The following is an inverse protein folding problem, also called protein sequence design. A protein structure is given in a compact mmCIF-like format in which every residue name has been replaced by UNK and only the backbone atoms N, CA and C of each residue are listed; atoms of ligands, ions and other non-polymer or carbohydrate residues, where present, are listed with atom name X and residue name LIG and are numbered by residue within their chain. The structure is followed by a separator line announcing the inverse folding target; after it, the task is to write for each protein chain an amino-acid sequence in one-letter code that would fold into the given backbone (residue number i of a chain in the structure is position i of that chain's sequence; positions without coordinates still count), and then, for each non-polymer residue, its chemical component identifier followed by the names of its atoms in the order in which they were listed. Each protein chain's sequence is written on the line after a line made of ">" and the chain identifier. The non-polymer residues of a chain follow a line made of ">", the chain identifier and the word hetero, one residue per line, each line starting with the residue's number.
data_IF_584475754769
#
_entry.id   IF_584475754769
#
_cell.length_a   1.000
_cell.length_b   1.000
_cell.length_c   1.000
_cell.angle_alpha   90.00
_cell.angle_beta   90.00
_cell.angle_gamma   90.00
#
_symmetry.space_group_name_H-M   'P 1'
#
loop_
_entity.id
_entity.type
_entity.pdbx_description
1 polymer ?
#
# COMPACT_ATOMS: atom_id res chain seq x y z
N UNK A 1 2.37 7.86 -2.28
CA UNK A 1 2.18 7.85 -1.25
C UNK A 1 3.34 6.64 -0.38
N UNK A 2 3.79 5.72 -0.99
CA UNK A 2 5.35 4.88 -0.92
C UNK A 2 6.20 5.37 -0.72
N UNK A 3 6.49 6.30 -1.77
CA UNK A 3 7.83 7.34 -1.68
C UNK A 3 7.63 8.45 -0.37
N UNK A 4 6.21 8.93 0.48
CA UNK A 4 6.43 9.91 1.53
C UNK A 4 6.66 8.54 2.64
N UNK A 5 5.99 7.27 2.98
CA UNK A 5 6.16 6.49 3.75
C UNK A 5 8.14 5.79 3.42
N UNK A 6 8.69 5.47 2.37
CA UNK A 6 9.93 5.67 2.18
C UNK A 6 10.70 6.52 2.88
N UNK A 7 10.36 7.70 2.69
CA UNK A 7 11.19 8.92 3.38
C UNK A 7 10.95 9.21 4.80
N UNK A 8 10.02 8.83 5.43
CA UNK A 8 9.65 8.82 6.61
C UNK A 8 10.37 7.90 7.47
N UNK A 9 10.99 6.74 6.94
CA UNK A 9 11.12 5.57 7.56
C UNK A 9 12.99 5.85 7.72
N UNK A 10 12.90 6.36 6.37
CA UNK A 10 14.69 6.51 6.45
C UNK A 10 14.86 7.79 7.08
N UNK A 11 14.19 8.83 7.32
CA UNK A 11 14.13 10.19 8.32
C UNK A 11 14.30 9.27 9.74
N UNK A 12 13.62 8.60 9.84
CA UNK A 12 13.68 7.77 11.04
C UNK A 12 14.76 6.63 11.24
N UNK A 13 15.81 6.69 10.66
CA UNK A 13 16.75 5.70 10.36
C UNK A 13 16.81 3.94 10.74
N UNK A 14 14.83 3.68 9.46
CA UNK A 14 15.14 2.50 8.89
C UNK A 14 15.28 2.28 8.37
N UNK A 15 15.79 0.76 8.15
CA UNK A 15 16.55 -0.01 6.80
C UNK A 15 15.03 -0.04 5.91
N UNK A 16 14.88 0.40 4.52
CA UNK A 16 13.72 0.14 4.42
C UNK A 16 13.84 -0.31 2.73
N UNK A 17 13.19 -1.93 2.42
CA UNK A 17 13.01 -2.62 1.46
C UNK A 17 11.67 -2.28 0.49
N UNK A 18 12.02 -2.14 -0.62
CA UNK A 18 10.46 -1.33 -1.87
C UNK A 18 10.06 -2.36 -2.54
N UNK A 19 9.22 -3.03 -2.57
CA UNK A 19 8.68 -3.92 -3.80
C UNK A 19 7.33 -3.40 -4.42
N UNK A 20 7.93 -3.22 -5.36
CA UNK A 20 6.82 -2.60 -6.35
C UNK A 20 6.40 -3.62 -7.70
N UNK A 21 4.75 -3.66 -7.54
CA UNK A 21 4.56 -4.58 -8.59
C UNK A 21 3.80 -3.87 -9.90
N UNK A 22 4.64 -3.59 -10.71
CA UNK A 22 3.53 -2.84 -12.02
C UNK A 22 3.59 -3.72 -13.33
N UNK A 23 2.70 -3.97 -13.76
CA UNK A 23 2.64 -4.25 -14.95
C UNK A 23 2.61 -3.51 -16.21
N UNK A 24 3.69 -3.22 -16.16
CA UNK A 24 4.11 -2.21 -17.47
C UNK A 24 5.66 -1.72 -17.54
N UNK A 25 5.86 -1.02 -18.27
CA UNK A 25 7.37 -0.18 -18.69
C UNK A 25 7.44 0.14 -17.61
N UNK A 26 8.96 0.24 -16.94
CA UNK A 26 10.07 0.98 -15.86
C UNK A 26 8.96 2.25 -15.06
N UNK A 27 8.31 2.33 -14.34
CA UNK A 27 7.49 3.42 -13.81
C UNK A 27 8.59 4.57 -13.48
N UNK A 28 7.97 5.74 -13.36
CA UNK A 28 8.33 6.73 -13.46
C UNK A 28 8.19 7.01 -11.53
N UNK A 29 7.93 6.56 -11.03
CA UNK A 29 8.27 6.37 -9.53
C UNK A 29 9.51 5.19 -9.13
N UNK A 30 9.93 4.51 -10.03
CA UNK A 30 11.13 3.78 -9.95
C UNK A 30 12.23 4.23 -9.83
N UNK A 31 12.57 5.14 -10.95
CA UNK A 31 13.63 6.60 -11.43
C UNK A 31 13.46 7.27 -10.19
N UNK A 32 12.40 7.47 -9.76
CA UNK A 32 12.65 8.53 -8.48
C UNK A 32 13.04 7.95 -7.01
N UNK A 33 12.67 6.67 -6.69
CA UNK A 33 13.36 5.74 -5.76
C UNK A 33 14.51 5.46 -5.92
N UNK A 34 14.77 5.43 -7.11
CA UNK A 34 16.36 4.60 -7.07
C UNK A 34 17.45 6.04 -7.05
N UNK A 35 16.85 7.58 -7.63
CA UNK A 35 17.30 8.61 -7.30
C UNK A 35 17.66 9.15 -5.90
N UNK A 36 17.04 8.78 -5.04
CA UNK A 36 16.92 8.85 -3.44
C UNK A 36 17.47 8.22 -2.36
N UNK A 37 17.89 6.77 -3.23
CA UNK A 37 19.01 6.07 -2.63
C UNK A 37 18.42 4.32 -1.81
N UNK A 38 17.00 4.41 -2.17
CA UNK A 38 16.21 3.60 -1.88
C UNK A 38 17.07 2.74 -2.41
N UNK A 39 16.93 1.11 -1.74
CA UNK A 39 17.11 -0.18 -2.78
C UNK A 39 15.07 -0.41 -2.93
N UNK A 40 15.52 -0.20 -4.35
CA UNK A 40 13.57 -1.19 -4.65
C UNK A 40 14.01 -2.45 -6.41
N UNK A 41 12.97 -2.98 -5.62
CA UNK A 41 12.70 -4.65 -6.34
C UNK A 41 11.39 -4.39 -7.18
N UNK A 42 11.92 -4.27 -8.25
CA UNK A 42 10.93 -4.91 -9.38
C UNK A 42 9.89 -5.84 -9.29
N UNK A 43 8.44 -6.65 -9.02
CA UNK A 43 8.52 -7.70 -9.63
C UNK A 43 7.73 -7.78 -10.79
N UNK A 44 8.26 -8.03 -12.21
CA UNK A 44 8.48 -8.46 -13.09
C UNK A 44 7.21 -9.94 -13.48
N UNK A 45 6.27 -9.80 -13.32
CA UNK A 45 5.30 -10.97 -14.11
C UNK A 45 4.16 -10.71 -14.72
N UNK A 46 4.30 -11.60 -15.57
CA UNK A 46 2.86 -11.69 -16.23
C UNK A 46 1.67 -12.53 -15.63
N UNK A 47 0.43 -12.47 -15.97
CA UNK A 47 -0.50 -13.19 -15.59
C UNK A 47 -0.44 -13.70 -14.13
N UNK A 48 -1.85 -12.82 -13.31
CA UNK A 48 -1.60 -12.34 -11.84
C UNK A 48 -2.07 -13.72 -10.73
N UNK A 49 -2.03 -14.45 -10.94
CA UNK A 49 -3.04 -15.32 -10.02
C UNK A 49 -2.08 -16.38 -8.87
N UNK A 50 -1.35 -16.92 -10.20
CA UNK A 50 -0.28 -18.01 -9.29
C UNK A 50 1.03 -17.56 -9.32
N UNK A 51 1.45 -16.83 -10.29
CA UNK A 51 2.84 -16.34 -10.68
C UNK A 51 3.32 -15.39 -9.81
N UNK A 52 2.60 -13.90 -9.36
CA UNK A 52 2.55 -13.33 -8.25
C UNK A 52 3.02 -14.15 -6.92
N UNK A 53 2.55 -14.72 -6.24
CA UNK A 53 2.90 -15.54 -4.74
C UNK A 53 4.35 -16.14 -5.10
N UNK A 54 4.57 -17.04 -6.00
CA UNK A 54 5.57 -17.70 -6.16
C UNK A 54 6.99 -16.54 -6.61
N UNK A 55 6.72 -15.29 -6.63
CA UNK A 55 7.96 -14.43 -6.95
C UNK A 55 7.87 -13.63 -6.05
N UNK A 56 6.79 -13.51 -5.50
CA UNK A 56 6.54 -12.61 -3.73
C UNK A 56 7.54 -13.00 -2.91
N UNK A 57 6.77 -14.45 -2.71
CA UNK A 57 7.98 -15.42 -1.61
C UNK A 57 9.52 -15.46 -2.06
N UNK A 58 9.97 -15.27 -2.91
CA UNK A 58 11.29 -15.50 -3.01
C UNK A 58 12.00 -14.36 -2.98
N UNK A 59 11.09 -13.18 -3.87
CA UNK A 59 11.96 -11.83 -3.84
C UNK A 59 12.04 -11.28 -2.18
N UNK A 60 11.06 -11.95 -1.39
CA UNK A 60 11.09 -10.92 0.01
C UNK A 60 12.42 -12.21 0.72
N UNK A 61 12.16 -13.29 0.73
CA UNK A 61 13.63 -14.36 1.02
C UNK A 61 14.63 -13.90 0.83
N UNK A 62 14.80 -13.43 -0.94
CA UNK A 62 16.02 -12.62 -1.51
C UNK A 62 16.35 -11.62 -0.84
N UNK A 63 15.24 -10.99 -0.27
CA UNK A 63 15.94 -9.27 0.72
C UNK A 63 16.68 -9.65 1.83
N UNK A 64 15.55 -10.59 2.55
CA UNK A 64 15.68 -10.80 4.47
C UNK A 64 17.13 -11.60 3.88
N UNK A 65 17.50 -12.31 3.24
CA UNK A 65 19.01 -12.80 3.39
C UNK A 65 20.03 -12.31 2.90
N UNK A 66 19.90 -11.43 2.22
CA UNK A 66 20.89 -10.10 1.61
C UNK A 66 21.27 -8.98 1.77
N UNK A 67 19.90 -9.09 2.94
CA UNK A 67 19.91 -7.04 3.58
C UNK A 67 19.57 -7.40 4.55
N UNK A 68 19.86 -6.78 5.44
CA UNK A 68 19.37 -6.05 7.20
C UNK A 68 18.41 -5.18 7.27
N UNK A 69 17.18 -5.61 6.65
CA UNK A 69 16.20 -4.76 6.81
C UNK A 69 15.11 -4.78 7.92
N UNK A 70 15.02 -3.19 8.12
CA UNK A 70 13.62 -3.19 9.28
C UNK A 70 12.19 -3.06 8.88
N UNK A 71 11.89 -2.78 7.64
CA UNK A 71 10.81 -2.85 7.26
C UNK A 71 10.94 -2.88 5.99
N UNK A 72 9.93 -3.82 4.81
CA UNK A 72 9.71 -3.74 3.72
C UNK A 72 7.97 -3.17 3.05
N UNK A 73 8.33 -2.52 2.61
CA UNK A 73 7.12 -1.53 1.40
C UNK A 73 7.05 -2.55 0.49
N UNK A 74 5.45 -2.44 0.34
CA UNK A 74 5.36 -3.86 -0.70
C UNK A 74 4.01 -3.02 -1.17
N UNK A 75 4.15 -2.57 -2.48
CA UNK A 75 2.84 -1.51 -3.00
C UNK A 75 2.57 -3.07 -4.30
N UNK A 76 1.28 -3.56 -4.52
CA UNK A 76 0.69 -4.63 -4.96
C UNK A 76 0.17 -3.78 -6.33
N UNK A 77 0.07 -4.16 -7.70
CA UNK A 77 -0.85 -3.75 -8.40
C UNK A 77 -2.21 -2.96 -7.70
N UNK A 78 -2.87 -2.67 -8.64
CA UNK A 78 -3.57 -1.69 -8.03
C UNK A 78 -5.24 -2.35 -8.45
N UNK A 79 -5.29 -3.52 -8.72
CA UNK A 79 -6.56 -4.84 -9.04
C UNK A 79 -6.09 -5.80 -8.45
N UNK A 80 -4.95 -5.77 -7.45
CA UNK A 80 -4.41 -7.07 -6.79
C UNK A 80 -5.69 -7.09 -5.03
N UNK A 81 -6.14 -8.63 -5.04
CA UNK A 81 -6.59 -8.72 -3.81
C UNK A 81 -5.76 -8.75 -2.61
N UNK A 82 -6.41 -7.97 -1.73
CA UNK A 82 -4.79 -7.84 -0.75
C UNK A 82 -5.00 -9.45 -0.13
N UNK A 83 -6.18 -10.07 0.31
CA UNK A 83 -6.05 -11.70 1.04
C UNK A 83 -4.91 -11.97 0.22
N UNK A 84 -4.66 -12.30 -0.88
CA UNK A 84 -3.67 -13.42 -1.65
C UNK A 84 -2.41 -13.18 -1.89
N UNK A 85 -2.28 -11.70 -0.84
CA UNK A 85 -0.64 -11.59 -1.08
C UNK A 85 -0.22 -12.16 0.95
N UNK A 86 -1.26 -12.56 1.65
CA UNK A 86 -0.84 -12.86 2.69
C UNK A 86 -0.40 -14.06 3.15
N UNK A 87 -1.17 -15.20 2.55
CA UNK A 87 -0.49 -16.13 2.37
C UNK A 87 0.79 -16.81 2.42
N UNK A 88 1.47 -16.17 1.15
CA UNK A 88 2.86 -15.96 0.45
C UNK A 88 3.75 -15.09 1.72
N UNK A 89 3.47 -13.81 2.18
CA UNK A 89 4.28 -13.19 3.25
C UNK A 89 4.30 -14.13 4.84
N UNK A 90 3.31 -14.85 4.81
CA UNK A 90 3.45 -15.88 6.06
C UNK A 90 4.15 -16.80 5.94
N UNK A 91 4.54 -17.08 4.86
CA UNK A 91 5.54 -18.42 4.16
C UNK A 91 6.99 -17.84 4.31
N UNK A 92 7.11 -16.53 3.88
CA UNK A 92 8.37 -15.88 4.14
C UNK A 92 8.57 -15.66 5.59
N UNK A 93 7.78 -16.40 6.45
CA UNK A 93 8.02 -15.63 7.61
C UNK A 93 7.52 -14.21 8.23
N UNK A 94 6.43 -13.74 7.83
CA UNK A 94 5.88 -12.57 8.18
C UNK A 94 4.03 -12.98 9.19
N UNK A 95 4.39 -13.00 9.97
CA UNK A 95 2.55 -13.39 10.98
C UNK A 95 1.62 -11.95 10.34
N UNK A 96 0.82 -12.20 10.32
CA UNK A 96 -0.24 -11.06 10.02
C UNK A 96 0.16 -9.93 11.15
N UNK A 97 0.57 -10.11 12.55
CA UNK A 97 0.41 -9.07 13.02
C UNK A 97 1.69 -8.49 13.02
N UNK A 98 2.75 -8.52 12.09
CA UNK A 98 3.12 -7.70 11.52
C UNK A 98 3.20 -7.32 9.96
N UNK A 99 2.28 -7.75 9.82
CA UNK A 99 1.93 -7.07 8.28
C UNK A 99 0.82 -5.98 8.42
N UNK A 100 1.12 -4.60 8.20
CA UNK A 100 -0.06 -3.61 7.92
C UNK A 100 -0.16 -2.88 7.07
N UNK A 101 -1.51 -3.24 6.50
CA UNK A 101 -2.21 -3.18 5.41
C UNK A 101 -2.82 -1.79 5.06
N UNK A 102 -2.54 -1.28 4.30
CA UNK A 102 -3.16 0.32 4.26
C UNK A 102 -3.98 1.00 3.13
N UNK A 103 -5.26 0.92 3.28
CA UNK A 103 -5.81 1.17 1.97
C UNK A 103 -6.27 2.26 1.73
N UNK A 104 -5.72 2.84 0.41
CA UNK A 104 -5.66 4.35 -0.15
C UNK A 104 -7.20 4.59 -1.29
N UNK A 105 -8.31 5.28 -0.54
CA UNK A 105 -9.33 5.66 -1.76
C UNK A 105 -9.16 7.01 -2.15
N UNK A 106 -9.18 7.39 -3.24
CA UNK A 106 -9.51 8.17 -4.01
C UNK A 106 -10.91 9.02 -4.34
N UNK A 107 -11.16 9.74 -3.75
CA UNK A 107 -12.57 10.01 -3.14
C UNK A 107 -13.77 10.83 -4.69
N UNK A 108 -12.61 11.20 -5.52
CA UNK A 108 -12.80 11.61 -6.99
C UNK A 108 -13.48 10.73 -7.83
N UNK A 109 -13.14 8.98 -7.19
CA UNK A 109 -13.88 8.12 -7.78
C UNK A 109 -14.42 6.95 -6.92
N UNK A 110 -15.18 7.23 -5.91
CA UNK A 110 -15.68 6.50 -5.25
C UNK A 110 -17.00 5.65 -5.45
N UNK A 111 -17.78 6.44 -6.44
CA UNK A 111 -18.85 5.76 -7.11
C UNK A 111 -18.51 5.21 -8.11
N UNK A 112 -17.46 5.34 -8.73
CA UNK A 112 -17.40 4.25 -9.75
C UNK A 112 -16.85 2.85 -9.31
N UNK A 113 -15.59 2.85 -7.74
CA UNK A 113 -15.30 1.99 -6.82
C UNK A 113 -16.26 1.14 -6.24
N UNK A 114 -17.72 2.15 -5.70
CA UNK A 114 -18.66 1.41 -5.59
C UNK A 114 -19.56 0.28 -6.47
N UNK A 115 -19.65 1.15 -7.56
CA UNK A 115 -20.74 0.40 -8.47
C UNK A 115 -19.98 -0.39 -9.41
N UNK A 116 -18.57 -0.78 -9.72
CA UNK A 116 -17.88 -1.72 -10.25
C UNK A 116 -16.83 -2.55 -9.51
N UNK A 117 -16.43 -1.75 -8.77
CA UNK A 117 -15.31 -2.66 -7.63
C UNK A 117 -15.57 -3.03 -6.06
N UNK A 118 -17.33 -2.97 -6.03
CA UNK A 118 -17.84 -3.56 -4.84
C UNK A 118 -17.34 -4.70 -3.49
N UNK A 119 -16.47 -5.95 -5.45
CA UNK A 119 -16.21 -7.40 -4.33
C UNK A 119 -14.75 -6.74 -3.86
N UNK A 120 -13.92 -5.72 -4.67
CA UNK A 120 -12.70 -5.31 -4.03
C UNK A 120 -12.73 -4.49 -2.67
N UNK A 121 -13.54 -3.54 -2.53
CA UNK A 121 -13.65 -3.02 -1.23
C UNK A 121 -14.05 -3.53 0.28
N UNK A 122 -15.16 -4.79 -0.56
CA UNK A 122 -15.51 -5.55 0.67
C UNK A 122 -14.13 -6.65 1.20
N UNK A 123 -13.57 -7.04 0.12
CA UNK A 123 -12.12 -8.03 0.48
C UNK A 123 -11.38 -7.08 1.30
N UNK A 124 -11.25 -5.97 0.45
CA UNK A 124 -9.99 -5.10 0.68
C UNK A 124 -10.22 -4.20 2.31
N UNK A 125 -11.22 -3.90 2.68
CA UNK A 125 -11.56 -2.33 3.78
C UNK A 125 -11.76 -3.24 4.71
N UNK A 126 -12.00 -4.47 5.61
CA UNK A 126 -12.03 -5.33 6.17
C UNK A 126 -10.32 -5.75 6.87
N UNK A 127 -9.49 -5.84 6.13
CA UNK A 127 -8.32 -6.20 5.85
C UNK A 127 -7.36 -4.76 6.49
N UNK A 128 -8.11 -3.75 6.11
CA UNK A 128 -7.02 -2.29 6.44
C UNK A 128 -6.72 -2.15 7.53
N UNK A 129 -5.31 -2.06 8.64
CA UNK A 129 -5.25 -1.51 9.49
C UNK A 129 -5.40 0.33 9.45
N UNK A 130 -5.33 0.26 8.33
CA UNK A 130 -5.72 2.13 7.84
C UNK A 130 -6.29 2.69 6.55
N UNK A 131 -7.25 3.03 6.72
CA UNK A 131 -7.88 3.84 5.24
C UNK A 131 -7.26 5.51 5.33
N UNK A 132 -6.69 5.77 4.21
CA UNK A 132 -6.46 6.53 3.57
C UNK A 132 -7.30 7.32 2.21
N UNK A 133 -7.61 8.75 2.55
CA UNK A 133 -8.92 9.33 1.61
C UNK A 133 -7.35 10.11 1.06
N UNK A 134 -7.04 10.04 0.21
CA UNK A 134 -6.15 10.78 -0.35
C UNK A 134 -7.06 11.86 -0.95
N UNK A 135 -5.77 13.07 -1.78
CA UNK A 135 -6.17 14.18 -2.59
C UNK A 135 -7.85 15.35 -2.61
N UNK A 136 -7.62 15.37 -1.11
CA UNK A 136 -8.70 16.01 -0.32
C UNK A 136 -8.42 17.61 -0.84
N UNK A 137 -7.42 17.94 -1.75
CA UNK A 137 -7.46 19.48 -1.87
C UNK A 137 -7.84 19.81 -2.81
N UNK A 138 -8.45 18.62 -3.63
CA UNK A 138 -9.39 18.64 -5.10
C UNK A 138 -10.54 17.75 -5.08
N UNK A 139 -11.25 17.45 -3.74
CA UNK A 139 -12.32 16.60 -3.80
C UNK A 139 -13.28 17.90 -3.24
N UNK A 140 -14.36 17.33 -3.55
CA UNK A 140 -15.70 18.13 -3.28
C UNK A 140 -15.96 17.50 -1.38
N UNK A 141 -16.83 18.46 -0.29
CA UNK A 141 -17.04 17.83 0.69
C UNK A 141 -17.82 16.77 0.79
N UNK A 142 -18.92 16.59 0.05
CA UNK A 142 -19.86 15.47 -0.64
C UNK A 142 -18.61 14.43 -1.25
N UNK A 143 -18.02 14.40 -2.04
CA UNK A 143 -17.58 13.36 -1.96
C UNK A 143 -16.23 12.62 -1.23
N UNK A 144 -15.85 13.50 -0.51
CA UNK A 144 -15.25 13.28 1.05
C UNK A 144 -15.94 12.33 1.93
N UNK A 145 -17.91 12.96 1.99
CA UNK A 145 -18.67 12.30 3.38
C UNK A 145 -19.05 10.82 2.53
N UNK A 146 -19.15 10.92 1.28
CA UNK A 146 -19.22 9.39 0.48
C UNK A 146 -17.88 8.57 0.48
N UNK A 147 -16.41 9.39 0.73
CA UNK A 147 -16.25 8.32 0.54
C UNK A 147 -15.55 7.39 1.99
N UNK A 148 -15.79 8.57 2.95
CA UNK A 148 -16.51 7.83 4.56
C UNK A 148 -17.36 6.78 4.66
N UNK A 149 -18.62 7.09 3.86
CA UNK A 149 -19.83 6.17 4.38
C UNK A 149 -19.87 4.76 3.61
N UNK A 150 -18.70 4.60 2.46
CA UNK A 150 -18.33 3.99 1.89
C UNK A 150 -17.58 2.90 2.78
N UNK A 151 -16.47 3.56 3.22
CA UNK A 151 -15.88 2.88 4.26
C UNK A 151 -16.14 2.26 5.16
N UNK A 152 -17.57 2.87 5.66
CA UNK A 152 -17.95 2.83 7.05
C UNK A 152 -18.92 1.46 6.56
N UNK A 153 -19.56 1.28 5.47
CA UNK A 153 -20.05 0.18 4.65
C UNK A 153 -19.32 -1.14 5.22
N UNK A 154 -18.55 -1.54 4.96
CA UNK A 154 -16.80 -2.32 5.13
C UNK A 154 -16.74 -2.64 6.13
N UNK A 155 -16.36 -1.43 7.29
CA UNK A 155 -15.62 -1.12 8.81
C UNK A 155 -15.75 -0.48 9.59
N UNK A 156 -16.27 -0.61 10.84
CA UNK A 156 -16.92 0.63 11.37
C UNK A 156 -15.93 1.51 12.26
N UNK A 157 -14.53 0.77 12.48
CA UNK A 157 -13.61 1.68 13.72
C UNK A 157 -12.66 1.27 12.92
N UNK A 158 -11.90 1.22 11.47
CA UNK A 158 -10.60 1.36 10.74
C UNK A 158 -10.63 2.45 10.66
N UNK A 159 -9.09 3.26 11.47
CA UNK A 159 -8.81 4.23 11.35
C UNK A 159 -8.80 4.91 10.09
N UNK A 160 -9.25 6.09 9.13
CA UNK A 160 -9.37 6.80 8.40
C UNK A 160 -8.44 8.48 8.75
N UNK A 161 -7.62 8.28 7.71
CA UNK A 161 -6.89 9.71 7.64
C UNK A 161 -7.33 10.36 6.08
N UNK A 162 -7.87 11.28 6.09
CA UNK A 162 -7.79 12.59 5.11
C UNK A 162 -6.99 13.02 4.99
N UNK A 163 -5.67 13.09 3.52
CA UNK A 163 -4.55 13.65 2.98
C UNK A 163 -4.79 14.31 1.85
N UNK A 164 -3.68 15.13 1.51
CA UNK A 164 -2.89 15.13 0.43
C UNK A 164 -1.71 14.60 0.04
N UNK A 165 -1.06 13.80 -0.53
CA UNK A 165 -0.03 12.74 -0.02
C UNK A 165 1.45 14.11 -0.57
N UNK A 166 0.86 15.33 -1.33
CA UNK A 166 1.64 16.02 -1.51
C UNK A 166 1.79 16.94 -0.83
N UNK A 167 1.00 17.68 0.53
CA UNK A 167 1.08 18.51 1.12
C UNK A 167 1.32 17.64 3.14
N UNK A 168 1.23 16.37 2.58
CA UNK A 168 1.26 15.69 4.32
C UNK A 168 2.21 16.22 5.20
N UNK A 169 1.86 16.14 6.44
CA UNK A 169 3.23 16.35 7.25
C UNK A 169 3.89 14.66 7.79
N UNK A 170 4.84 14.86 8.18
CA UNK A 170 5.70 13.63 8.37
C UNK A 170 5.20 12.79 9.63
N UNK A 171 4.70 13.39 10.34
CA UNK A 171 4.36 13.04 11.77
C UNK A 171 3.04 12.13 11.46
N UNK A 172 2.29 12.67 10.63
CA UNK A 172 0.69 11.95 9.90
C UNK A 172 1.53 10.78 9.59
N UNK A 173 2.15 10.73 8.66
CA UNK A 173 2.61 9.31 7.94
C UNK A 173 3.09 8.74 8.90
N UNK A 174 3.79 9.30 9.89
CA UNK A 174 4.76 8.03 11.22
C UNK A 174 3.49 7.41 11.95
N UNK A 175 2.48 8.02 11.92
CA UNK A 175 1.18 7.83 12.61
C UNK A 175 0.23 6.76 11.94
N UNK A 176 0.48 7.24 10.75
CA UNK A 176 -0.20 5.68 9.71
C UNK A 176 0.66 4.76 10.04
N UNK A 177 1.84 4.45 9.86
CA UNK A 177 2.86 3.05 10.04
C UNK A 177 2.75 2.90 10.89
N UNK A 178 2.56 3.69 12.65
CA UNK A 178 2.58 3.19 13.80
C UNK A 178 1.76 2.43 14.21
N UNK A 179 0.55 3.06 14.13
CA UNK A 179 -0.95 2.80 14.52
C UNK A 179 -1.62 2.10 13.97
#
# INVERSE_FOLDING_TARGET
>A
MLLKCAQVLSESQKKCGIIVNEVGEIGIDNLQMKKMRFNVWEIFGGCICCTLAISLEETVHQLLNNYDLDTILLEPSGASDPSALYKPLEKSGYTTQKIKNIFILDPLRVDMFEAVLEPYLESSIPLANAVIINKIDVASAFELEESVRVIRKYSKDVPIFRINVNDVDSGIIKRILEG
#
